data_IF_173248583687
#
_entry.id   IF_173248583687
#
_cell.length_a   1.000
_cell.length_b   1.000
_cell.length_c   1.000
_cell.angle_alpha   90.00
_cell.angle_beta   90.00
_cell.angle_gamma   90.00
#
_symmetry.space_group_name_H-M   'P 1'
#
loop_
_entity.id
_entity.type
_entity.pdbx_description
1 polymer ?
2 polymer ?
3 polymer ?
4 polymer ?
5 polymer ?
6 polymer ?
7 polymer ?
8 polymer ?
#
# COMPACT_ATOMS: atom_id res chain seq x y z
N UNK A 1 -9.05 -13.33 14.57
CA UNK A 1 -9.08 -13.51 13.14
C UNK A 1 -10.07 -12.55 12.50
N UNK A 2 -11.23 -12.36 13.14
CA UNK A 2 -12.26 -11.47 12.65
C UNK A 2 -11.72 -10.05 12.59
N UNK A 3 -11.18 -9.56 13.71
CA UNK A 3 -10.63 -8.22 13.78
C UNK A 3 -9.71 -7.96 12.61
N UNK A 4 -8.74 -8.88 12.39
CA UNK A 4 -7.79 -8.75 11.32
C UNK A 4 -8.52 -8.67 9.98
N UNK A 5 -9.46 -9.59 9.76
CA UNK A 5 -10.23 -9.63 8.54
C UNK A 5 -10.92 -8.28 8.32
N UNK A 6 -11.53 -7.74 9.37
CA UNK A 6 -12.23 -6.48 9.29
C UNK A 6 -11.31 -5.43 8.67
N UNK A 7 -10.10 -5.28 9.21
CA UNK A 7 -9.14 -4.32 8.71
C UNK A 7 -8.88 -4.57 7.24
N UNK A 8 -8.60 -5.82 6.88
CA UNK A 8 -8.33 -6.18 5.50
C UNK A 8 -9.52 -5.84 4.62
N UNK A 9 -10.73 -6.22 5.07
CA UNK A 9 -11.94 -5.95 4.32
C UNK A 9 -11.99 -4.49 3.93
N UNK A 10 -11.79 -3.33 4.85
CA UNK A 10 -11.82 -2.17 4.64
C UNK A 10 -10.84 -1.82 3.53
N UNK A 11 -9.61 -2.33 3.61
CA UNK A 11 -8.51 -2.16 2.70
C UNK A 11 -9.00 -2.47 1.27
N UNK A 12 -9.66 -3.62 1.12
CA UNK A 12 -10.30 -4.13 -0.08
C UNK A 12 -11.35 -3.17 -0.64
N UNK A 13 -12.34 -2.74 0.18
CA UNK A 13 -13.43 -1.86 -0.26
C UNK A 13 -12.92 -0.44 -0.58
N UNK A 14 -11.77 -0.05 -0.02
CA UNK A 14 -11.08 1.16 -0.42
C UNK A 14 -10.46 0.95 -1.81
N UNK A 15 -9.78 -0.17 -2.07
CA UNK A 15 -9.18 -0.52 -3.37
C UNK A 15 -10.18 -0.56 -4.54
N UNK A 16 -11.43 -0.99 -4.32
CA UNK A 16 -12.50 -0.86 -5.32
C UNK A 16 -12.73 0.62 -5.70
N UNK A 17 -12.70 1.49 -4.67
CA UNK A 17 -13.16 2.86 -4.76
C UNK A 17 -12.05 3.86 -5.14
N UNK A 18 -10.77 3.51 -4.90
CA UNK A 18 -9.59 4.38 -4.99
C UNK A 18 -9.46 5.39 -6.15
N UNK A 19 -10.11 5.20 -7.30
CA UNK A 19 -10.16 6.18 -8.39
C UNK A 19 -10.71 7.57 -7.98
N UNK A 20 -11.75 7.64 -7.13
CA UNK A 20 -12.28 8.92 -6.61
C UNK A 20 -11.39 9.44 -5.48
N UNK A 21 -10.91 8.54 -4.61
CA UNK A 21 -10.07 8.90 -3.48
C UNK A 21 -8.70 9.39 -3.95
N UNK A 22 -8.18 8.85 -5.06
CA UNK A 22 -7.02 9.34 -5.80
C UNK A 22 -7.25 10.81 -6.13
N UNK A 23 -8.21 11.16 -6.98
CA UNK A 23 -8.56 12.53 -7.38
C UNK A 23 -8.79 13.53 -6.22
N UNK A 24 -9.30 13.09 -5.07
CA UNK A 24 -9.43 13.92 -3.85
C UNK A 24 -8.11 13.99 -3.05
N UNK A 25 -7.23 12.98 -3.13
CA UNK A 25 -5.87 13.05 -2.58
C UNK A 25 -4.97 13.87 -3.51
N UNK A 26 -5.26 13.93 -4.82
CA UNK A 26 -4.52 14.80 -5.71
C UNK A 26 -4.79 16.25 -5.34
N UNK A 27 -6.06 16.58 -5.09
CA UNK A 27 -6.45 17.93 -4.73
C UNK A 27 -5.85 18.30 -3.38
N UNK A 28 -5.98 17.42 -2.39
CA UNK A 28 -5.45 17.67 -1.07
C UNK A 28 -3.96 18.01 -1.16
N UNK A 29 -3.22 17.21 -1.92
CA UNK A 29 -1.80 17.42 -2.10
C UNK A 29 -1.53 18.84 -2.57
N UNK A 30 -2.32 19.30 -3.55
CA UNK A 30 -2.17 20.63 -4.09
C UNK A 30 -2.46 21.67 -3.02
N UNK A 31 -3.48 21.41 -2.19
CA UNK A 31 -3.85 22.32 -1.13
C UNK A 31 -2.67 22.55 -0.21
N UNK A 32 -2.06 21.47 0.27
CA UNK A 32 -0.92 21.56 1.16
C UNK A 32 0.14 22.47 0.56
N UNK A 33 0.45 22.26 -0.72
CA UNK A 33 1.44 23.07 -1.40
C UNK A 33 1.06 24.54 -1.33
N UNK A 34 -0.22 24.84 -1.50
CA UNK A 34 -0.70 26.21 -1.46
C UNK A 34 -0.40 26.82 -0.10
N UNK A 35 -0.73 26.09 0.97
CA UNK A 35 -0.50 26.56 2.32
C UNK A 35 0.97 26.95 2.49
N UNK A 36 1.87 26.01 2.22
CA UNK A 36 3.29 26.26 2.35
C UNK A 36 3.67 27.54 1.63
N UNK A 37 3.12 27.73 0.42
CA UNK A 37 3.40 28.91 -0.37
C UNK A 37 3.04 30.17 0.43
N UNK A 38 1.84 30.17 1.02
CA UNK A 38 1.38 31.30 1.81
C UNK A 38 2.38 31.59 2.93
N UNK A 39 2.79 30.56 3.66
CA UNK A 39 3.73 30.72 4.75
C UNK A 39 5.01 31.38 4.24
N UNK A 40 5.57 30.86 3.16
CA UNK A 40 6.79 31.40 2.58
C UNK A 40 6.61 32.89 2.31
N UNK A 47 -0.56 28.43 8.30
CA UNK A 47 -1.00 28.03 6.98
C UNK A 47 -0.04 27.01 6.40
N UNK A 48 1.25 27.34 6.38
CA UNK A 48 2.26 26.46 5.85
C UNK A 48 2.19 25.10 6.53
N UNK A 49 2.09 25.11 7.86
CA UNK A 49 2.01 23.89 8.63
C UNK A 49 0.79 23.08 8.21
N UNK A 50 -0.36 23.75 8.08
CA UNK A 50 -1.58 23.10 7.67
C UNK A 50 -1.39 22.39 6.34
N UNK A 51 -0.86 23.11 5.35
CA UNK A 51 -0.63 22.56 4.03
C UNK A 51 0.26 21.32 4.14
N UNK A 52 1.34 21.43 4.91
CA UNK A 52 2.27 20.33 5.08
C UNK A 52 1.54 19.11 5.61
N UNK A 53 0.69 19.32 6.62
CA UNK A 53 -0.08 18.23 7.21
C UNK A 53 -0.94 17.56 6.15
N UNK A 54 -1.63 18.37 5.35
CA UNK A 54 -2.49 17.85 4.29
C UNK A 54 -1.68 16.96 3.35
N UNK A 55 -0.52 17.46 2.91
CA UNK A 55 0.33 16.72 2.01
C UNK A 55 0.71 15.38 2.63
N UNK A 56 1.10 15.40 3.91
CA UNK A 56 1.49 14.19 4.60
C UNK A 56 0.33 13.20 4.62
N UNK A 57 -0.88 13.69 4.90
CA UNK A 57 -2.06 12.85 4.94
C UNK A 57 -2.24 12.15 3.60
N UNK A 58 -2.13 12.92 2.50
CA UNK A 58 -2.29 12.37 1.18
C UNK A 58 -1.30 11.24 0.95
N UNK A 59 -0.03 11.48 1.30
CA UNK A 59 1.01 10.49 1.13
C UNK A 59 0.67 9.23 1.93
N UNK A 60 0.22 9.42 3.17
CA UNK A 60 -0.13 8.31 4.03
C UNK A 60 -1.21 7.46 3.37
N UNK A 61 -2.22 8.13 2.81
CA UNK A 61 -3.36 7.48 2.15
C UNK A 61 -2.89 6.64 0.97
N UNK A 62 -1.88 7.14 0.22
CA UNK A 62 -1.29 6.42 -0.90
C UNK A 62 -0.55 5.18 -0.39
N UNK A 63 0.24 5.35 0.68
CA UNK A 63 1.00 4.26 1.25
C UNK A 63 0.06 3.14 1.67
N UNK A 64 -1.04 3.46 2.39
CA UNK A 64 -2.07 2.51 2.85
C UNK A 64 -2.73 1.78 1.67
N UNK A 65 -2.98 2.48 0.55
CA UNK A 65 -3.46 1.90 -0.70
C UNK A 65 -2.47 0.87 -1.26
N UNK A 66 -1.15 1.14 -1.19
CA UNK A 66 -0.12 0.24 -1.68
C UNK A 66 -0.05 -0.99 -0.82
N UNK A 67 -0.03 -0.80 0.50
CA UNK A 67 0.04 -1.90 1.45
C UNK A 67 -1.12 -2.86 1.21
N UNK A 68 -2.33 -2.31 1.04
CA UNK A 68 -3.53 -3.11 0.78
C UNK A 68 -3.34 -3.98 -0.46
N UNK A 69 -2.80 -3.35 -1.52
CA UNK A 69 -2.58 -4.06 -2.77
C UNK A 69 -1.61 -5.21 -2.56
N UNK B 1 0.82 -4.27 12.27
CA UNK B 1 -0.52 -4.67 12.62
C UNK B 1 -1.11 -5.57 11.54
N UNK B 2 -0.96 -5.15 10.28
CA UNK B 2 -1.47 -5.92 9.16
C UNK B 2 -0.90 -7.34 9.20
N UNK B 3 0.39 -7.46 9.48
CA UNK B 3 1.05 -8.75 9.54
C UNK B 3 0.37 -9.63 10.58
N UNK B 4 0.23 -9.12 11.81
CA UNK B 4 -0.39 -9.86 12.88
C UNK B 4 -1.76 -10.37 12.43
N UNK B 5 -2.53 -9.52 11.76
CA UNK B 5 -3.85 -9.89 11.27
C UNK B 5 -3.74 -11.06 10.30
N UNK B 6 -2.83 -10.96 9.33
CA UNK B 6 -2.63 -12.01 8.36
C UNK B 6 -2.30 -13.32 9.05
N UNK B 7 -1.37 -13.28 10.01
CA UNK B 7 -0.97 -14.46 10.75
C UNK B 7 -2.18 -15.12 11.37
N UNK B 8 -3.05 -14.31 12.00
CA UNK B 8 -4.23 -14.83 12.64
C UNK B 8 -5.07 -15.60 11.64
N UNK B 9 -5.22 -15.06 10.43
CA UNK B 9 -5.99 -15.70 9.39
C UNK B 9 -5.39 -17.05 9.05
N UNK B 10 -4.08 -17.07 8.77
CA UNK B 10 -3.39 -18.29 8.43
C UNK B 10 -3.51 -19.30 9.57
N UNK B 11 -3.38 -18.82 10.80
CA UNK B 11 -3.47 -19.66 11.97
C UNK B 11 -4.76 -20.48 11.92
N UNK B 12 -5.88 -19.81 11.66
CA UNK B 12 -7.18 -20.46 11.59
C UNK B 12 -7.12 -21.61 10.59
N UNK B 13 -6.59 -21.33 9.40
CA UNK B 13 -6.49 -22.33 8.35
C UNK B 13 -5.70 -23.53 8.86
N UNK B 14 -4.50 -23.27 9.39
CA UNK B 14 -3.65 -24.33 9.91
C UNK B 14 -4.44 -25.21 10.85
N UNK B 15 -4.98 -24.62 11.91
CA UNK B 15 -5.76 -25.36 12.90
C UNK B 15 -6.93 -26.06 12.22
N UNK B 16 -7.59 -25.36 11.30
CA UNK B 16 -8.72 -25.92 10.58
C UNK B 16 -8.31 -27.20 9.88
N UNK B 17 -7.17 -27.17 9.18
CA UNK B 17 -6.68 -28.33 8.47
C UNK B 17 -6.48 -29.50 9.43
N UNK B 18 -5.73 -29.26 10.51
CA UNK B 18 -5.47 -30.28 11.49
C UNK B 18 -6.78 -30.94 11.92
N UNK B 19 -7.79 -30.12 12.21
CA UNK B 19 -9.08 -30.64 12.63
C UNK B 19 -9.67 -31.53 11.54
N UNK B 20 -9.65 -31.05 10.30
CA UNK B 20 -10.17 -31.80 9.18
C UNK B 20 -9.49 -33.16 9.09
N UNK B 21 -8.16 -33.16 9.08
CA UNK B 21 -7.39 -34.39 9.01
C UNK B 21 -7.87 -35.37 10.07
N UNK B 22 -7.93 -34.92 11.33
CA UNK B 22 -8.36 -35.76 12.42
C UNK B 22 -9.79 -36.24 12.17
N UNK B 23 -10.66 -35.33 11.72
CA UNK B 23 -12.05 -35.67 11.44
C UNK B 23 -12.11 -36.82 10.44
N UNK B 24 -11.37 -36.69 9.34
CA UNK B 24 -11.35 -37.73 8.32
C UNK B 24 -10.95 -39.06 8.93
N UNK B 25 -9.86 -39.08 9.70
CA UNK B 25 -9.38 -40.28 10.33
C UNK B 25 -10.50 -40.94 11.11
N UNK B 26 -11.21 -40.16 11.92
CA UNK B 26 -12.32 -40.67 12.72
C UNK B 26 -13.37 -41.29 11.82
N UNK B 27 -13.80 -40.55 10.79
CA UNK B 27 -14.80 -41.03 9.86
C UNK B 27 -14.41 -42.41 9.34
N UNK B 28 -13.15 -42.54 8.90
CA UNK B 28 -12.65 -43.81 8.38
C UNK B 28 -12.85 -44.91 9.41
N UNK B 36 -19.67 -31.58 7.85
CA UNK B 36 -20.14 -31.67 6.48
C UNK B 36 -20.22 -30.29 5.86
N UNK B 37 -20.96 -29.39 6.50
CA UNK B 37 -21.12 -28.03 6.01
C UNK B 37 -19.75 -27.37 5.85
N UNK B 38 -18.88 -27.57 6.84
CA UNK B 38 -17.55 -27.00 6.81
C UNK B 38 -16.83 -27.39 5.53
N UNK B 39 -16.90 -28.68 5.17
CA UNK B 39 -16.26 -29.17 3.97
C UNK B 39 -16.74 -28.39 2.76
N UNK B 40 -18.06 -28.26 2.60
CA UNK B 40 -18.63 -27.54 1.49
C UNK B 40 -18.09 -26.12 1.46
N UNK B 41 -18.05 -25.46 2.62
CA UNK B 41 -17.55 -24.12 2.71
C UNK B 41 -16.11 -24.05 2.24
N UNK B 42 -15.29 -25.00 2.70
CA UNK B 42 -13.89 -25.05 2.32
C UNK B 42 -13.76 -25.15 0.81
N UNK B 43 -14.56 -26.04 0.21
CA UNK B 43 -14.53 -26.24 -1.23
C UNK B 43 -14.78 -24.92 -1.94
N UNK B 44 -15.80 -24.19 -1.51
CA UNK B 44 -16.13 -22.91 -2.10
C UNK B 44 -14.95 -21.97 -2.04
N UNK B 45 -14.31 -21.89 -0.87
CA UNK B 45 -13.16 -21.03 -0.68
C UNK B 45 -12.07 -21.38 -1.68
N UNK B 46 -11.81 -22.69 -1.85
CA UNK B 46 -10.80 -23.15 -2.77
C UNK B 46 -11.09 -22.62 -4.17
N UNK B 47 -12.32 -22.82 -4.63
CA UNK B 47 -12.72 -22.37 -5.96
C UNK B 47 -12.50 -20.88 -6.09
N UNK B 48 -12.88 -20.13 -5.05
CA UNK B 48 -12.72 -18.68 -5.05
C UNK B 48 -11.24 -18.32 -5.13
N UNK B 72 -4.43 -17.70 -5.34
CA UNK B 72 -3.33 -17.11 -6.08
C UNK B 72 -3.44 -17.50 -7.55
N UNK B 73 -3.86 -18.73 -7.81
CA UNK B 73 -4.00 -19.22 -9.17
C UNK B 73 -4.86 -18.26 -9.99
N UNK B 74 -6.13 -18.13 -9.61
CA UNK B 74 -7.05 -17.25 -10.30
C UNK B 74 -6.50 -15.83 -10.32
N UNK B 75 -5.93 -15.39 -9.20
CA UNK B 75 -5.36 -14.07 -9.10
C UNK B 75 -4.34 -13.84 -10.20
N UNK B 76 -3.75 -14.93 -10.70
CA UNK B 76 -2.76 -14.85 -11.76
C UNK B 76 -3.25 -13.94 -12.86
N UNK B 77 -4.38 -14.31 -13.49
CA UNK B 77 -4.95 -13.53 -14.57
C UNK B 77 -5.38 -12.17 -14.05
N UNK B 78 -5.98 -12.16 -12.86
CA UNK B 78 -6.44 -10.92 -12.25
C UNK B 78 -5.26 -10.03 -11.92
N UNK B 79 -4.12 -10.63 -11.57
CA UNK B 79 -2.92 -9.89 -11.22
C UNK B 79 -2.60 -8.90 -12.34
N UNK B 80 -2.78 -9.32 -13.59
CA UNK B 80 -2.50 -8.47 -14.72
C UNK B 80 -3.04 -7.07 -14.48
N UNK B 81 -4.31 -6.99 -14.07
CA UNK B 81 -4.95 -5.71 -13.81
C UNK B 81 -4.34 -5.07 -12.56
N UNK B 82 -4.18 -5.87 -11.50
CA UNK B 82 -3.62 -5.39 -10.26
C UNK B 82 -2.30 -4.67 -10.52
N UNK B 83 -1.47 -5.26 -11.39
CA UNK B 83 -0.19 -4.67 -11.73
C UNK B 83 -0.36 -3.22 -12.16
N UNK B 84 -1.33 -2.98 -13.04
CA UNK B 84 -1.60 -1.64 -13.53
C UNK B 84 -1.96 -0.73 -12.37
N UNK B 85 -2.86 -1.18 -11.48
CA UNK B 85 -3.31 -0.37 -10.35
C UNK B 85 -2.15 -0.17 -9.36
N UNK B 86 -1.29 -1.18 -9.12
CA UNK B 86 -0.13 -1.03 -8.26
C UNK B 86 0.75 0.11 -8.77
N UNK B 87 0.93 0.19 -10.09
CA UNK B 87 1.75 1.22 -10.69
C UNK B 87 1.20 2.59 -10.32
N UNK B 88 -0.12 2.77 -10.44
CA UNK B 88 -0.76 4.02 -10.13
C UNK B 88 -0.49 4.39 -8.67
N UNK B 89 -0.69 3.45 -7.75
CA UNK B 89 -0.54 3.74 -6.34
C UNK B 89 0.97 3.97 -5.98
N UNK B 90 1.93 3.42 -6.76
CA UNK B 90 3.33 3.75 -6.62
C UNK B 90 3.58 5.19 -7.01
N UNK B 91 2.98 5.62 -8.12
CA UNK B 91 3.14 6.98 -8.59
C UNK B 91 2.64 7.97 -7.54
N UNK B 92 1.47 7.69 -6.98
CA UNK B 92 0.89 8.55 -5.96
C UNK B 92 1.84 8.69 -4.79
N UNK B 93 2.40 7.57 -4.34
CA UNK B 93 3.32 7.58 -3.22
C UNK B 93 4.51 8.49 -3.53
N UNK B 94 5.04 8.38 -4.75
CA UNK B 94 6.16 9.19 -5.16
C UNK B 94 5.82 10.67 -5.03
N UNK B 95 4.63 11.05 -5.50
CA UNK B 95 4.19 12.43 -5.44
C UNK B 95 4.18 12.91 -4.01
N UNK B 96 3.60 12.10 -3.10
CA UNK B 96 3.52 12.45 -1.70
C UNK B 96 4.91 12.70 -1.15
N UNK B 97 5.84 11.79 -1.46
CA UNK B 97 7.21 11.91 -0.99
C UNK B 97 7.79 13.26 -1.39
N UNK B 98 7.54 13.67 -2.63
CA UNK B 98 8.03 14.95 -3.13
C UNK B 98 7.48 16.09 -2.27
N UNK B 99 6.17 16.06 -2.01
CA UNK B 99 5.54 17.09 -1.20
C UNK B 99 6.19 17.16 0.17
N UNK B 100 6.41 15.99 0.78
CA UNK B 100 7.02 15.92 2.10
C UNK B 100 8.41 16.57 2.06
N UNK B 101 9.18 16.26 1.02
CA UNK B 101 10.52 16.82 0.87
C UNK B 101 10.45 18.33 0.84
N UNK B 102 9.47 18.88 0.12
CA UNK B 102 9.30 20.31 0.00
C UNK B 102 9.20 20.94 1.38
N UNK B 103 8.20 20.50 2.17
CA UNK B 103 8.00 21.02 3.51
C UNK B 103 9.26 20.86 4.33
N UNK B 104 9.94 19.72 4.17
CA UNK B 104 11.17 19.45 4.89
C UNK B 104 12.18 20.55 4.64
N UNK B 105 12.36 20.92 3.37
CA UNK B 105 13.31 21.97 3.00
C UNK B 105 12.97 23.26 3.74
N UNK B 106 11.69 23.64 3.73
CA UNK B 106 11.25 24.83 4.40
C UNK B 106 11.64 24.81 5.87
N UNK B 107 11.36 23.67 6.53
CA UNK B 107 11.68 23.50 7.94
C UNK B 107 13.17 23.73 8.16
N UNK B 108 14.01 23.12 7.32
CA UNK B 108 15.44 23.26 7.44
C UNK B 108 15.83 24.73 7.36
N UNK B 109 15.28 25.45 6.39
CA UNK B 109 15.57 26.86 6.21
C UNK B 109 15.23 27.63 7.48
N UNK B 110 14.06 27.36 8.04
CA UNK B 110 13.62 28.02 9.26
C UNK B 110 14.64 27.80 10.37
N UNK B 111 15.07 26.55 10.53
CA UNK B 111 16.04 26.20 11.56
C UNK B 111 17.30 27.01 11.38
N UNK B 112 17.80 27.09 10.14
CA UNK B 112 19.00 27.84 9.84
C UNK B 112 18.83 29.29 10.27
N UNK B 113 17.69 29.89 9.91
CA UNK B 113 17.42 31.28 10.26
C UNK B 113 17.50 31.45 11.77
N UNK B 114 16.86 30.55 12.52
CA UNK B 114 16.86 30.61 13.97
C UNK B 114 18.29 30.60 14.49
N UNK B 115 19.11 29.69 13.97
CA UNK B 115 20.50 29.59 14.38
C UNK B 115 21.22 30.91 14.17
N UNK B 116 21.03 31.50 13.00
CA UNK B 116 21.66 32.77 12.67
C UNK B 116 21.27 33.82 13.69
N UNK B 117 19.97 33.91 14.01
CA UNK B 117 19.48 34.88 14.97
C UNK B 117 20.18 34.70 16.31
N UNK B 118 20.28 33.43 16.76
CA UNK B 118 20.94 33.13 18.02
C UNK B 118 22.37 33.65 18.01
N UNK B 119 23.09 33.38 16.92
CA UNK B 119 24.46 33.81 16.78
C UNK B 119 24.55 35.33 16.93
N UNK B 120 23.67 36.05 16.24
CA UNK B 120 23.65 37.49 16.30
C UNK B 120 23.48 37.96 17.73
N UNK B 121 22.52 37.36 18.45
CA UNK B 121 22.26 37.71 19.83
C UNK B 121 23.53 37.55 20.66
N UNK C 1 -17.99 -39.45 -0.55
CA UNK C 1 -16.67 -39.91 -0.17
C UNK C 1 -15.65 -39.53 -1.23
N UNK C 2 -15.99 -39.76 -2.49
CA UNK C 2 -15.11 -39.45 -3.60
C UNK C 2 -14.73 -37.97 -3.57
N UNK C 3 -15.75 -37.10 -3.46
CA UNK C 3 -15.52 -35.67 -3.41
C UNK C 3 -14.64 -35.31 -2.23
N UNK C 4 -14.89 -35.96 -1.09
CA UNK C 4 -14.11 -35.71 0.12
C UNK C 4 -12.63 -35.92 -0.16
N UNK C 5 -12.30 -37.03 -0.83
CA UNK C 5 -10.93 -37.34 -1.15
C UNK C 5 -10.28 -36.17 -1.88
N UNK C 6 -10.92 -35.70 -2.95
CA UNK C 6 -10.42 -34.59 -3.72
C UNK C 6 -10.26 -33.36 -2.84
N UNK C 7 -11.28 -33.08 -2.03
CA UNK C 7 -11.26 -31.93 -1.14
C UNK C 7 -10.05 -32.01 -0.22
N UNK C 8 -9.82 -33.19 0.36
CA UNK C 8 -8.70 -33.39 1.26
C UNK C 8 -7.41 -32.95 0.59
N UNK C 9 -7.14 -33.47 -0.62
CA UNK C 9 -5.95 -33.13 -1.36
C UNK C 9 -5.82 -31.61 -1.47
N UNK C 10 -6.91 -30.95 -1.81
CA UNK C 10 -6.91 -29.50 -1.95
C UNK C 10 -6.53 -28.85 -0.64
N UNK C 11 -7.19 -29.25 0.45
CA UNK C 11 -6.90 -28.71 1.76
C UNK C 11 -5.41 -28.74 2.04
N UNK C 12 -4.80 -29.91 1.85
CA UNK C 12 -3.38 -30.07 2.08
C UNK C 12 -2.60 -29.00 1.31
N UNK C 13 -2.92 -28.85 0.02
CA UNK C 13 -2.26 -27.87 -0.82
C UNK C 13 -2.49 -26.46 -0.27
N UNK C 14 -3.73 -26.17 0.11
CA UNK C 14 -4.07 -24.86 0.64
C UNK C 14 -3.16 -24.53 1.81
N UNK C 15 -3.07 -25.45 2.77
CA UNK C 15 -2.24 -25.26 3.94
C UNK C 15 -0.83 -24.86 3.53
N UNK C 16 -0.24 -25.61 2.59
CA UNK C 16 1.09 -25.32 2.12
C UNK C 16 1.18 -23.89 1.63
N UNK C 17 0.15 -23.45 0.89
CA UNK C 17 0.12 -22.10 0.36
C UNK C 17 0.13 -21.09 1.49
N UNK C 18 -0.79 -21.24 2.44
CA UNK C 18 -0.88 -20.35 3.57
C UNK C 18 0.46 -20.25 4.27
N UNK C 19 1.10 -21.40 4.49
CA UNK C 19 2.39 -21.45 5.15
C UNK C 19 3.37 -20.52 4.46
N UNK C 20 3.38 -20.56 3.11
CA UNK C 20 4.27 -19.73 2.33
C UNK C 20 4.05 -18.26 2.67
N UNK C 21 2.79 -17.82 2.63
CA UNK C 21 2.46 -16.45 2.94
C UNK C 21 2.94 -16.09 4.34
N UNK C 22 2.62 -16.94 5.31
CA UNK C 22 3.02 -16.70 6.69
C UNK C 22 4.53 -16.59 6.78
N UNK C 23 5.25 -17.51 6.12
CA UNK C 23 6.70 -17.50 6.12
C UNK C 23 7.22 -16.14 5.68
N UNK C 24 6.70 -15.65 4.55
CA UNK C 24 7.12 -14.37 4.02
C UNK C 24 6.97 -13.28 5.08
N UNK C 25 5.77 -13.19 5.67
CA UNK C 25 5.50 -12.21 6.70
C UNK C 25 6.50 -12.34 7.83
N UNK C 26 6.68 -13.56 8.34
CA UNK C 26 7.61 -13.81 9.43
C UNK C 26 8.98 -13.24 9.07
N UNK C 27 9.39 -13.40 7.82
CA UNK C 27 10.67 -12.91 7.36
C UNK C 27 10.74 -11.39 7.52
N UNK C 28 9.74 -10.69 6.97
CA UNK C 28 9.69 -9.24 7.06
C UNK C 28 9.73 -8.81 8.52
N UNK D 1 -9.74 -0.01 -14.91
CA UNK D 1 -10.67 0.29 -13.81
C UNK D 1 -11.70 -0.83 -13.63
N UNK D 2 -12.21 -1.42 -14.74
CA UNK D 2 -13.20 -2.48 -14.70
C UNK D 2 -12.62 -3.69 -13.97
N UNK D 3 -11.47 -4.17 -14.43
CA UNK D 3 -10.83 -5.32 -13.82
C UNK D 3 -10.53 -5.04 -12.37
N UNK D 4 -10.16 -3.81 -12.01
CA UNK D 4 -9.87 -3.42 -10.62
C UNK D 4 -11.08 -3.64 -9.69
N UNK D 5 -12.25 -3.22 -10.17
CA UNK D 5 -13.52 -3.30 -9.45
C UNK D 5 -13.97 -4.74 -9.25
N UNK D 6 -13.61 -5.63 -10.21
CA UNK D 6 -13.84 -7.06 -10.16
C UNK D 6 -12.86 -7.69 -9.15
N UNK D 7 -11.55 -7.35 -9.23
CA UNK D 7 -10.52 -7.81 -8.29
C UNK D 7 -10.90 -7.55 -6.84
N UNK D 8 -11.26 -6.31 -6.48
CA UNK D 8 -11.60 -5.98 -5.10
C UNK D 8 -12.98 -6.54 -4.69
N UNK D 9 -13.89 -6.83 -5.63
CA UNK D 9 -15.13 -7.58 -5.36
C UNK D 9 -14.81 -9.04 -5.01
N UNK D 10 -13.87 -9.65 -5.75
CA UNK D 10 -13.40 -10.99 -5.53
C UNK D 10 -12.77 -11.11 -4.15
N UNK D 11 -11.87 -10.17 -3.83
CA UNK D 11 -11.19 -10.16 -2.55
C UNK D 11 -12.22 -10.15 -1.42
N UNK D 12 -13.21 -9.24 -1.49
CA UNK D 12 -14.31 -9.08 -0.51
C UNK D 12 -15.16 -10.35 -0.38
N UNK D 13 -15.34 -11.13 -1.47
CA UNK D 13 -16.01 -12.41 -1.45
C UNK D 13 -15.15 -13.45 -0.75
N UNK D 14 -13.88 -13.51 -1.13
CA UNK D 14 -12.96 -14.46 -0.54
C UNK D 14 -12.90 -14.27 0.97
N UNK D 15 -12.84 -13.01 1.41
CA UNK D 15 -12.78 -12.70 2.82
C UNK D 15 -13.99 -13.28 3.54
N UNK D 16 -15.19 -13.01 3.01
CA UNK D 16 -16.42 -13.51 3.60
C UNK D 16 -16.38 -15.03 3.69
N UNK D 17 -15.89 -15.68 2.61
CA UNK D 17 -15.81 -17.12 2.57
C UNK D 17 -14.92 -17.62 3.71
N UNK D 18 -13.76 -16.99 3.89
CA UNK D 18 -12.84 -17.38 4.93
C UNK D 18 -13.51 -17.29 6.29
N UNK D 19 -14.22 -16.18 6.53
CA UNK D 19 -14.91 -15.97 7.79
C UNK D 19 -15.87 -17.12 8.06
N UNK D 20 -16.67 -17.48 7.05
CA UNK D 20 -17.62 -18.57 7.19
C UNK D 20 -16.90 -19.85 7.57
N UNK D 21 -15.84 -20.18 6.83
CA UNK D 21 -15.07 -21.38 7.09
C UNK D 21 -14.62 -21.41 8.54
N UNK D 22 -14.04 -20.29 9.00
CA UNK D 22 -13.56 -20.19 10.37
C UNK D 22 -14.68 -20.53 11.35
N UNK D 23 -15.83 -19.86 11.18
CA UNK D 23 -16.97 -20.08 12.04
C UNK D 23 -17.38 -21.55 11.99
N UNK D 24 -17.43 -22.11 10.78
CA UNK D 24 -17.81 -23.50 10.61
C UNK D 24 -16.90 -24.40 11.43
N UNK D 25 -15.58 -24.18 11.33
CA UNK D 25 -14.62 -24.96 12.05
C UNK D 25 -14.98 -25.01 13.53
N UNK D 26 -15.36 -23.86 14.08
CA UNK D 26 -15.73 -23.77 15.49
C UNK D 26 -16.87 -24.73 15.79
N UNK D 27 -17.89 -24.75 14.92
CA UNK D 27 -19.03 -25.62 15.10
C UNK D 27 -18.59 -27.08 15.05
N UNK D 28 -17.69 -27.40 14.12
CA UNK D 28 -17.20 -28.75 13.98
C UNK D 28 -16.59 -29.23 15.29
N UNK D 29 -15.81 -28.36 15.94
CA UNK D 29 -15.17 -28.69 17.20
C UNK D 29 -16.19 -29.28 18.17
N UNK D 30 -17.37 -28.67 18.23
CA UNK D 30 -18.43 -29.13 19.11
C UNK D 30 -18.89 -30.52 18.68
N UNK D 31 -19.00 -30.74 17.38
CA UNK D 31 -19.43 -32.01 16.84
C UNK D 31 -18.44 -33.09 17.24
N UNK D 32 -17.15 -32.74 17.32
CA UNK D 32 -16.11 -33.68 17.69
C UNK D 32 -16.46 -34.37 18.99
N UNK D 33 -16.89 -33.58 19.99
CA UNK D 33 -17.25 -34.12 21.28
C UNK D 33 -18.35 -35.16 21.12
N UNK D 34 -19.31 -34.88 20.23
CA UNK D 34 -20.42 -35.79 19.99
C UNK D 34 -19.89 -37.15 19.54
N UNK E 1 -5.33 11.27 -16.20
CA UNK E 1 -5.57 12.25 -15.38
C UNK E 1 -4.62 12.23 -14.18
N UNK E 2 -4.44 11.04 -13.58
CA UNK E 2 -3.56 10.74 -12.48
C UNK E 2 -2.16 11.23 -12.73
N UNK E 3 -1.71 10.90 -13.93
CA UNK E 3 -0.38 11.23 -14.39
C UNK E 3 -0.22 12.75 -14.47
N UNK E 4 -1.24 13.43 -14.99
CA UNK E 4 -1.22 14.87 -15.12
C UNK E 4 -1.21 15.51 -13.74
N UNK E 5 -2.12 15.08 -12.87
CA UNK E 5 -2.23 15.61 -11.53
C UNK E 5 -0.86 15.59 -10.86
N UNK E 6 -0.20 14.43 -10.88
CA UNK E 6 1.11 14.27 -10.27
C UNK E 6 2.06 15.32 -10.81
N UNK E 7 2.01 15.56 -12.12
CA UNK E 7 2.86 16.55 -12.76
C UNK E 7 2.65 17.91 -12.12
N UNK E 8 1.39 18.27 -11.88
CA UNK E 8 1.05 19.55 -11.28
C UNK E 8 1.66 19.65 -9.89
N UNK E 9 1.40 18.64 -9.04
CA UNK E 9 1.91 18.62 -7.69
C UNK E 9 3.41 18.90 -7.71
N UNK E 10 4.13 18.23 -8.60
CA UNK E 10 5.57 18.40 -8.71
C UNK E 10 5.91 19.88 -8.89
N UNK E 11 5.18 20.54 -9.80
CA UNK E 11 5.41 21.96 -10.06
C UNK E 11 5.28 22.75 -8.78
N UNK E 12 4.16 22.59 -8.08
CA UNK E 12 3.92 23.30 -6.83
C UNK E 12 5.10 23.12 -5.89
N UNK E 13 5.50 21.87 -5.65
CA UNK E 13 6.62 21.57 -4.78
C UNK E 13 7.83 22.40 -5.17
N UNK E 14 8.15 22.42 -6.47
CA UNK E 14 9.28 23.16 -6.98
C UNK E 14 9.18 24.62 -6.53
N UNK E 15 7.98 25.20 -6.65
CA UNK E 15 7.75 26.58 -6.26
C UNK E 15 8.14 26.78 -4.80
N UNK E 16 7.59 25.93 -3.92
CA UNK E 16 7.86 26.02 -2.50
C UNK E 16 9.38 26.04 -2.27
N UNK E 17 10.08 25.08 -2.88
CA UNK E 17 11.52 25.00 -2.73
C UNK E 17 12.17 26.33 -3.06
N UNK E 18 11.78 26.92 -4.20
CA UNK E 18 12.33 28.19 -4.62
C UNK E 18 12.14 29.24 -3.52
N UNK E 19 10.94 29.27 -2.92
CA UNK E 19 10.65 30.21 -1.87
C UNK E 19 11.64 30.04 -0.72
N UNK E 20 11.77 28.81 -0.23
CA UNK E 20 12.69 28.52 0.86
C UNK E 20 14.07 29.08 0.54
N UNK E 21 14.54 28.86 -0.68
CA UNK E 21 15.84 29.34 -1.09
C UNK E 21 15.95 30.84 -0.83
N UNK E 22 14.88 31.58 -1.10
CA UNK E 22 14.86 33.01 -0.89
C UNK E 22 15.22 33.33 0.56
N UNK E 23 14.52 32.69 1.50
CA UNK E 23 14.76 32.90 2.91
C UNK E 23 16.21 32.59 3.25
N UNK E 24 16.68 31.42 2.79
CA UNK E 24 18.05 31.01 3.04
C UNK E 24 19.02 32.11 2.66
N UNK E 25 18.81 32.72 1.49
CA UNK E 25 19.66 33.79 1.01
C UNK E 25 19.67 34.94 2.01
N UNK F 1 1.08 0.90 -23.57
CA UNK F 1 2.35 1.05 -22.89
C UNK F 1 2.88 2.47 -23.06
N UNK F 2 2.74 3.01 -24.27
CA UNK F 2 3.20 4.35 -24.56
C UNK F 2 2.53 5.35 -23.63
N UNK F 3 1.19 5.32 -23.57
CA UNK F 3 0.44 6.22 -22.72
C UNK F 3 0.95 6.11 -21.28
N UNK F 4 1.04 4.88 -20.77
CA UNK F 4 1.51 4.66 -19.41
C UNK F 4 2.89 5.27 -19.22
N UNK F 5 3.76 5.11 -20.21
CA UNK F 5 5.10 5.65 -20.16
C UNK F 5 5.06 7.16 -20.07
N UNK F 6 4.11 7.78 -20.79
CA UNK F 6 3.96 9.21 -20.79
C UNK F 6 3.84 9.73 -19.36
N UNK F 7 2.82 9.25 -18.64
CA UNK F 7 2.60 9.67 -17.27
C UNK F 7 3.86 9.44 -16.44
N UNK F 8 4.49 8.28 -16.62
CA UNK F 8 5.70 7.94 -15.90
C UNK F 8 6.78 8.97 -16.16
N UNK F 9 6.93 9.37 -17.43
CA UNK F 9 7.92 10.35 -17.82
C UNK F 9 7.70 11.65 -17.06
N UNK F 10 6.45 12.14 -17.07
CA UNK F 10 6.11 13.37 -16.38
C UNK F 10 6.54 13.29 -14.92
N UNK F 11 6.17 12.19 -14.26
CA UNK F 11 6.51 11.99 -12.87
C UNK F 11 8.01 12.15 -12.67
N UNK F 12 8.79 11.54 -13.56
CA UNK F 12 10.23 11.61 -13.48
C UNK F 12 10.70 13.05 -13.61
N UNK F 13 10.06 13.80 -14.51
CA UNK F 13 10.41 15.19 -14.72
C UNK F 13 10.32 15.97 -13.42
N UNK F 14 9.15 15.87 -12.76
CA UNK F 14 8.93 16.56 -11.50
C UNK F 14 10.01 16.18 -10.50
N UNK F 15 10.31 14.89 -10.41
CA UNK F 15 11.32 14.40 -9.48
C UNK F 15 12.64 15.12 -9.73
N UNK F 16 12.97 15.33 -11.00
CA UNK F 16 14.21 16.00 -11.36
C UNK F 16 14.23 17.40 -10.79
N UNK F 17 13.14 18.16 -11.01
CA UNK F 17 13.04 19.52 -10.52
C UNK F 17 13.26 19.55 -9.02
N UNK F 18 12.58 18.65 -8.29
CA UNK F 18 12.71 18.58 -6.85
C UNK F 18 14.18 18.41 -6.46
N UNK F 19 14.87 17.49 -7.14
CA UNK F 19 16.27 17.24 -6.87
C UNK F 19 17.08 18.51 -7.05
N UNK F 20 16.80 19.24 -8.13
CA UNK F 20 17.49 20.47 -8.42
C UNK F 20 17.36 21.45 -7.25
N UNK F 21 16.13 21.61 -6.75
CA UNK F 21 15.86 22.51 -5.64
C UNK F 21 16.71 22.11 -4.44
N UNK F 22 16.75 20.81 -4.14
CA UNK F 22 17.53 20.31 -3.02
C UNK F 22 18.99 20.74 -3.17
N UNK F 23 19.54 20.56 -4.37
CA UNK F 23 20.92 20.91 -4.63
C UNK F 23 21.13 22.40 -4.36
N UNK F 24 20.24 23.24 -4.86
CA UNK F 24 20.33 24.67 -4.67
C UNK F 24 20.38 25.00 -3.18
N UNK F 25 19.51 24.36 -2.39
CA UNK F 25 19.46 24.58 -0.97
C UNK F 25 20.82 24.29 -0.34
N UNK F 26 21.40 23.14 -0.71
CA UNK F 26 22.70 22.74 -0.18
C UNK F 26 23.74 23.80 -0.52
N UNK G 1 5.16 -5.51 -15.18
CA UNK G 1 6.39 -5.59 -14.42
C UNK G 1 7.24 -4.35 -14.67
N UNK G 2 7.36 -3.95 -15.95
CA UNK G 2 8.13 -2.79 -16.31
C UNK G 2 7.60 -1.56 -15.60
N UNK G 3 6.28 -1.36 -15.64
CA UNK G 3 5.65 -0.23 -15.00
C UNK G 3 6.00 -0.20 -13.51
N UNK G 4 5.88 -1.36 -12.86
CA UNK G 4 6.18 -1.47 -11.44
C UNK G 4 7.60 -0.97 -11.17
N UNK G 5 8.56 -1.41 -11.98
CA UNK G 5 9.94 -1.00 -11.83
C UNK G 5 10.05 0.51 -11.87
N UNK G 6 9.36 1.14 -12.83
CA UNK G 6 9.39 2.57 -12.98
C UNK G 6 8.89 3.24 -11.70
N UNK G 7 7.75 2.76 -11.19
CA UNK G 7 7.17 3.30 -9.98
C UNK G 7 8.16 3.22 -8.83
N UNK G 8 8.76 2.03 -8.66
CA UNK G 8 9.73 1.83 -7.60
C UNK G 8 10.86 2.83 -7.72
N UNK G 9 11.31 3.09 -8.95
CA UNK G 9 12.38 4.04 -9.19
C UNK G 9 12.00 5.41 -8.65
N UNK G 10 10.80 5.87 -8.99
CA UNK G 10 10.31 7.16 -8.55
C UNK G 10 10.31 7.22 -7.03
N UNK G 11 9.78 6.18 -6.38
CA UNK G 11 9.72 6.12 -4.94
C UNK G 11 11.11 6.29 -4.35
N UNK G 12 12.11 5.70 -5.00
CA UNK G 12 13.48 5.78 -4.55
C UNK G 12 13.96 7.22 -4.56
N UNK G 13 13.69 7.92 -5.67
CA UNK G 13 14.08 9.31 -5.80
C UNK G 13 13.46 10.14 -4.69
N UNK G 14 12.18 9.93 -4.41
CA UNK G 14 11.47 10.65 -3.38
C UNK G 14 12.18 10.45 -2.04
N UNK G 15 12.53 9.21 -1.74
CA UNK G 15 13.20 8.89 -0.49
C UNK G 15 14.54 9.62 -0.42
N UNK G 16 15.29 9.60 -1.53
CA UNK G 16 16.58 10.25 -1.58
C UNK G 16 16.44 11.73 -1.24
N UNK G 17 15.45 12.39 -1.84
CA UNK G 17 15.22 13.79 -1.60
C UNK G 17 14.93 14.04 -0.13
N UNK G 18 14.14 13.15 0.48
CA UNK G 18 13.80 13.26 1.88
C UNK G 18 15.05 13.11 2.74
N UNK G 19 15.89 12.13 2.41
CA UNK G 19 17.11 11.89 3.15
C UNK G 19 17.96 13.15 3.19
N UNK G 20 18.21 13.74 2.02
CA UNK G 20 19.00 14.95 1.93
C UNK G 20 18.40 16.05 2.79
N UNK G 21 17.07 16.11 2.84
CA UNK G 21 16.37 17.10 3.64
C UNK G 21 16.63 16.85 5.12
N UNK G 22 16.47 15.60 5.55
CA UNK G 22 16.68 15.24 6.94
C UNK G 22 18.12 15.50 7.34
N UNK G 23 19.06 14.99 6.53
CA UNK G 23 20.48 15.17 6.80
C UNK G 23 20.80 16.65 6.92
N UNK G 24 20.24 17.46 6.01
CA UNK G 24 20.46 18.90 6.02
C UNK G 24 20.07 19.48 7.36
N UNK H 1 7.61 -10.34 -6.96
CA UNK H 1 6.39 -9.96 -6.29
C UNK H 1 6.68 -9.66 -4.82
N UNK H 2 7.20 -10.66 -4.10
CA UNK H 2 7.53 -10.52 -2.69
C UNK H 2 8.52 -9.40 -2.51
N UNK H 3 9.58 -9.38 -3.33
CA UNK H 3 10.61 -8.36 -3.24
C UNK H 3 9.99 -6.99 -3.41
N UNK H 4 9.13 -6.83 -4.43
CA UNK H 4 8.48 -5.58 -4.70
C UNK H 4 7.74 -5.09 -3.46
N UNK H 5 6.99 -6.00 -2.82
CA UNK H 5 6.23 -5.67 -1.63
C UNK H 5 7.17 -5.14 -0.55
N UNK H 6 8.29 -5.84 -0.34
CA UNK H 6 9.25 -5.44 0.67
C UNK H 6 9.77 -4.04 0.37
N UNK H 7 10.06 -3.78 -0.91
CA UNK H 7 10.56 -2.47 -1.33
C UNK H 7 9.58 -1.38 -0.93
N UNK H 8 8.29 -1.61 -1.19
CA UNK H 8 7.25 -0.64 -0.87
C UNK H 8 7.25 -0.38 0.63
N UNK H 9 7.34 -1.44 1.43
CA UNK H 9 7.35 -1.33 2.87
C UNK H 9 8.45 -0.39 3.31
N UNK H 10 9.66 -0.58 2.77
CA UNK H 10 10.80 0.25 3.11
C UNK H 10 10.53 1.69 2.71
N UNK H 11 10.10 1.90 1.45
CA UNK H 11 9.82 3.23 0.95
C UNK H 11 8.81 3.93 1.87
N UNK H 12 7.76 3.21 2.25
CA UNK H 12 6.73 3.76 3.11
C UNK H 12 7.34 4.20 4.44
N UNK H 13 8.11 3.31 5.05
CA UNK H 13 8.76 3.60 6.32
C UNK H 13 9.58 4.88 6.21
N UNK H 14 10.40 4.98 5.16
CA UNK H 14 11.23 6.14 4.93
C UNK H 14 10.38 7.40 4.89
N UNK H 15 9.27 7.35 4.14
CA UNK H 15 8.38 8.47 4.01
C UNK H 15 7.85 8.88 5.38
N UNK H 16 7.34 7.90 6.14
CA UNK H 16 6.81 8.16 7.45
C UNK H 16 7.84 8.88 8.31
N UNK H 17 9.06 8.34 8.35
CA UNK H 17 10.13 8.93 9.12
C UNK H 17 10.32 10.39 8.73
#
# INVERSE_FOLDING_TARGET
YEEKEESNLAATKSMVKIAEQYSKRIEEEKELTEEELKTRYVGRQDPKKHLSETADETLENNIVSVLTA
IRLTNQLKSLKGLQSKLKDVVEYLDKVINKELPINHTILGKLQDVFNLLPNLGTPDDDEIDVENHDRINISNNLQKALTVKTNDELMVIYISNLVRSIIAFDDLIENKIQNKKIQEQRVKD
GDQITKMKDRLVEWNDQVEKLGKKMEAR
SQLLNEWSHNVDELLEHIETIGHLITKEEIMHGL
ATYDSALELVGQLNKVVDQLFEKAS
NAQYHLLVKQGDGLLTKLQKYGAAVR
EDPQQVFDERIKFANQLHDEYLVS
KTNIIEKAMDYAISIEN
#
